data_IF_585233750562
#
_entry.id   IF_585233750562
#
_cell.length_a   1.000
_cell.length_b   1.000
_cell.length_c   1.000
_cell.angle_alpha   90.00
_cell.angle_beta   90.00
_cell.angle_gamma   90.00
#
_symmetry.space_group_name_H-M   'P 1'
#
loop_
_entity.id
_entity.type
_entity.pdbx_description
1 polymer ?
#
# COMPACT_ATOMS: atom_id res chain seq x y z
N UNK A 1 -14.75 1.71 19.75
CA UNK A 1 -15.01 1.63 18.54
C UNK A 1 -13.48 1.06 17.86
N UNK A 2 -13.19 0.38 17.05
CA UNK A 2 -11.88 0.42 16.69
C UNK A 2 -12.13 0.53 15.04
N UNK A 3 -11.32 1.78 15.04
CA UNK A 3 -11.60 2.64 13.59
C UNK A 3 -10.49 1.86 12.63
N UNK A 4 -10.98 0.92 11.93
CA UNK A 4 -10.12 0.37 10.79
C UNK A 4 -10.12 1.50 10.16
N UNK A 5 -9.02 2.36 10.33
CA UNK A 5 -8.79 3.01 8.92
C UNK A 5 -8.31 2.14 7.53
N UNK A 6 -8.97 1.70 7.04
CA UNK A 6 -8.64 0.85 5.47
C UNK A 6 -7.56 1.31 4.75
N UNK A 7 -5.70 1.29 4.96
CA UNK A 7 -4.96 1.74 3.97
C UNK A 7 -4.92 1.77 2.71
N UNK A 8 -5.39 2.62 1.90
CA UNK A 8 -5.78 2.08 0.50
C UNK A 8 -4.18 1.49 -0.54
N UNK A 9 -4.29 -0.15 -0.23
CA UNK A 9 -3.55 -0.89 -1.19
C UNK A 9 -4.22 0.15 -2.19
N UNK A 10 -2.53 0.14 -3.44
CA UNK A 10 -2.68 0.98 -4.50
C UNK A 10 -1.35 -0.14 -5.45
N UNK A 11 -1.80 -0.28 -7.04
CA UNK A 11 -0.44 -0.59 -7.53
C UNK A 11 -0.09 0.40 -8.57
N UNK A 12 1.21 0.45 -8.23
CA UNK A 12 2.31 0.96 -9.15
C UNK A 12 2.85 0.74 -10.24
N UNK A 13 2.78 1.09 -11.64
CA UNK A 13 3.40 0.80 -12.36
C UNK A 13 4.75 0.86 -12.60
N UNK A 14 6.45 0.40 -12.78
CA UNK A 14 7.40 0.63 -12.45
C UNK A 14 8.24 1.45 -13.74
N UNK A 15 7.10 1.09 -14.57
CA UNK A 15 7.63 1.44 -16.38
C UNK A 15 7.51 2.91 -16.19
N UNK A 16 6.35 3.33 -15.78
CA UNK A 16 5.42 5.21 -16.22
C UNK A 16 5.09 5.46 -14.96
N UNK A 17 5.38 5.09 -14.18
CA UNK A 17 4.89 5.36 -12.65
C UNK A 17 3.18 5.93 -12.49
N UNK A 18 2.51 5.17 -13.23
CA UNK A 18 1.35 5.26 -12.75
C UNK A 18 0.94 3.98 -12.03
N UNK A 19 0.21 4.97 -11.03
CA UNK A 19 -0.80 4.74 -9.72
C UNK A 19 -2.13 3.84 -10.03
N UNK A 20 -2.31 3.22 -9.57
CA UNK A 20 -3.90 2.90 -9.57
C UNK A 20 -4.52 1.66 -8.42
N UNK A 21 -5.46 2.60 -8.09
CA UNK A 21 -6.09 2.08 -6.52
C UNK A 21 -7.19 0.49 -6.77
N UNK A 22 -7.12 0.17 -8.00
CA UNK A 22 -7.47 -1.25 -8.54
C UNK A 22 -6.70 -2.11 -7.91
N UNK A 23 -6.71 -2.82 -7.04
CA UNK A 23 -5.26 -4.20 -6.59
C UNK A 23 -5.71 -5.23 -7.74
N UNK A 24 -6.47 -5.41 -7.99
CA UNK A 24 -7.09 -6.56 -9.38
C UNK A 24 -6.57 -6.39 -10.71
N UNK A 25 -5.96 -5.06 -11.07
CA UNK A 25 -4.90 -4.69 -11.95
C UNK A 25 -3.86 -5.50 -12.26
N UNK A 26 -3.34 -6.60 -12.55
CA UNK A 26 -2.19 -6.75 -12.93
C UNK A 26 -1.05 -5.62 -13.95
N UNK A 27 -2.06 -5.50 -14.85
CA UNK A 27 -1.15 -4.38 -15.75
C UNK A 27 -1.73 -3.31 -15.79
N UNK A 28 -0.88 -2.23 -16.82
CA UNK A 28 -0.82 -0.97 -16.71
C UNK A 28 -1.12 -0.55 -18.16
N UNK A 29 -2.62 0.16 -17.53
CA UNK A 29 -3.33 0.70 -18.50
C UNK A 29 -2.50 1.84 -19.61
N UNK A 30 -1.79 2.10 -19.33
CA UNK A 30 -0.80 2.99 -20.29
C UNK A 30 -0.05 2.65 -20.84
N UNK A 31 0.84 1.48 -20.50
CA UNK A 31 1.95 0.90 -20.64
C UNK A 31 2.38 -0.60 -20.83
N UNK A 32 0.99 -1.11 -20.46
CA UNK A 32 0.99 -2.44 -21.04
C UNK A 32 1.63 -3.39 -19.82
N UNK A 33 3.10 -3.10 -18.75
CA UNK A 33 3.44 -3.50 -18.17
C UNK A 33 2.88 -3.73 -17.11
N UNK A 34 3.70 -4.82 -16.19
CA UNK A 34 2.89 -5.63 -15.08
C UNK A 34 3.32 -4.18 -14.13
N UNK A 35 2.25 -4.24 -12.80
CA UNK A 35 1.99 -3.24 -11.59
C UNK A 35 2.47 -3.84 -10.25
N UNK A 36 2.98 -3.10 -9.39
CA UNK A 36 3.97 -3.61 -8.47
C UNK A 36 2.48 -3.42 -7.11
N UNK A 37 2.29 -4.22 -6.68
CA UNK A 37 1.31 -3.95 -5.47
C UNK A 37 1.92 -3.50 -3.79
N UNK A 38 1.85 -1.97 -3.55
CA UNK A 38 1.91 -1.22 -2.50
C UNK A 38 0.96 -1.35 -1.83
N UNK A 39 1.03 -2.36 -0.71
CA UNK A 39 0.00 -2.82 0.40
C UNK A 39 1.09 -1.88 1.63
N UNK A 40 0.83 -0.98 2.22
CA UNK A 40 1.04 -0.20 3.91
C UNK A 40 0.29 -1.03 4.48
N UNK A 41 1.19 -2.36 4.88
CA UNK A 41 0.60 -3.30 6.49
C UNK A 41 0.69 -2.24 7.48
N UNK A 42 -0.65 -1.81 8.06
CA UNK A 42 -0.63 -0.75 9.30
C UNK A 42 -0.44 -1.48 10.73
N UNK A 43 0.77 -1.68 10.71
CA UNK A 43 1.75 -2.40 12.17
C UNK A 43 0.99 -1.09 12.98
N UNK A 44 -0.05 -1.53 13.71
CA UNK A 44 -0.64 -0.49 15.18
C UNK A 44 1.10 -0.12 16.04
N UNK A 45 0.77 1.77 15.93
CA UNK A 45 1.91 2.22 16.77
C UNK A 45 1.60 1.72 18.46
N UNK A 46 2.08 0.76 18.55
CA UNK A 46 2.20 0.94 20.04
C UNK A 46 2.89 1.37 20.33
N UNK A 47 2.43 2.57 21.55
CA UNK A 47 3.63 3.29 22.21
C UNK A 47 4.59 2.56 22.82
N UNK A 48 5.75 1.93 22.32
CA UNK A 48 6.71 1.49 23.22
C UNK A 48 7.11 2.40 24.24
N UNK A 49 6.29 2.38 25.56
CA UNK A 49 6.96 2.76 26.35
C UNK A 49 8.61 2.13 26.54
N UNK A 50 9.46 3.54 26.55
CA UNK A 50 10.64 3.11 26.41
C UNK A 50 10.82 3.13 28.00
N UNK A 51 10.57 1.64 28.38
CA UNK A 51 11.09 1.10 30.19
C UNK A 51 12.64 1.14 30.42
N UNK A 52 13.33 2.30 30.41
CA UNK A 52 14.84 2.09 30.42
C UNK A 52 14.54 1.94 32.13
N UNK A 53 15.23 0.80 32.09
CA UNK A 53 15.52 0.14 33.28
C UNK A 53 17.16 0.04 33.40
#
# INVERSE_FOLDING_TARGET
MIITKTVPAYRSCITCGHKDTNVNKDYCSKCGTYMYLYSSYYSPKIKKECSSK
#
